data_IF_168123641413
#
_entry.id   IF_168123641413
#
_cell.length_a   1.000
_cell.length_b   1.000
_cell.length_c   1.000
_cell.angle_alpha   90.00
_cell.angle_beta   90.00
_cell.angle_gamma   90.00
#
_symmetry.space_group_name_H-M   'P 1'
#
loop_
_entity.id
_entity.type
_entity.pdbx_description
1 polymer ?
#
# COMPACT_ATOMS: atom_id res chain seq x y z
N UNK A 1 18.33 -1.81 -12.04
CA UNK A 1 18.54 -0.62 -12.39
C UNK A 1 19.06 -0.10 -13.32
N UNK A 2 19.57 -0.92 -14.40
CA UNK A 2 19.78 -0.39 -16.19
C UNK A 2 18.21 0.04 -16.47
N UNK A 3 17.46 -1.21 -16.69
CA UNK A 3 16.06 -0.79 -16.94
C UNK A 3 15.44 1.01 -16.36
N UNK A 4 15.53 1.27 -14.90
CA UNK A 4 15.23 2.67 -14.27
C UNK A 4 15.79 3.49 -15.16
N UNK A 5 17.36 3.57 -15.06
CA UNK A 5 18.22 4.40 -16.14
C UNK A 5 18.03 4.72 -17.63
N UNK A 6 17.43 3.14 -18.36
CA UNK A 6 17.24 3.73 -19.84
C UNK A 6 15.72 4.43 -19.56
N UNK A 7 14.00 4.13 -19.14
CA UNK A 7 13.17 4.68 -19.00
C UNK A 7 13.12 6.02 -18.71
N UNK A 8 14.16 6.71 -17.80
CA UNK A 8 14.73 7.86 -17.04
C UNK A 8 15.01 8.52 -18.44
N UNK A 9 15.86 7.97 -19.26
CA UNK A 9 16.78 8.42 -20.37
C UNK A 9 15.83 9.03 -21.81
N UNK A 10 14.40 7.82 -21.61
CA UNK A 10 13.92 7.98 -22.84
C UNK A 10 12.61 9.15 -21.96
N UNK A 11 12.76 10.10 -20.88
CA UNK A 11 11.94 10.82 -20.70
C UNK A 11 10.32 10.25 -19.60
N UNK A 12 10.30 9.09 -19.51
CA UNK A 12 9.46 8.50 -18.62
C UNK A 12 9.44 8.98 -17.34
N UNK A 13 8.26 9.22 -16.36
CA UNK A 13 8.34 8.79 -15.23
C UNK A 13 8.71 7.64 -14.85
N UNK A 14 9.59 7.49 -13.23
CA UNK A 14 10.07 6.15 -12.75
C UNK A 14 9.74 5.81 -11.33
N UNK A 15 8.53 5.35 -11.58
CA UNK A 15 8.02 4.85 -9.84
C UNK A 15 8.73 3.21 -9.12
N UNK A 16 9.04 3.31 -8.21
CA UNK A 16 9.09 1.53 -7.75
C UNK A 16 7.62 1.61 -6.55
N UNK A 17 7.96 0.32 -6.63
CA UNK A 17 6.42 -0.25 -5.69
C UNK A 17 7.18 -1.42 -4.93
N UNK A 18 7.23 -1.23 -3.66
CA UNK A 18 8.41 -2.00 -2.52
C UNK A 18 7.48 -2.76 -2.06
N UNK A 19 7.99 -4.35 -1.59
CA UNK A 19 6.60 -4.81 -0.29
C UNK A 19 8.11 -5.51 0.27
N UNK A 20 7.60 -5.21 2.13
CA UNK A 20 8.54 -5.50 3.13
C UNK A 20 7.83 -6.61 3.63
N UNK A 21 8.84 -7.63 4.35
CA UNK A 21 8.52 -8.81 4.89
C UNK A 21 8.91 -9.28 5.70
N UNK A 22 8.98 -10.15 6.91
CA UNK A 22 9.67 -10.33 8.08
C UNK A 22 10.18 -10.52 8.61
N UNK A 23 11.39 -10.82 7.47
CA UNK A 23 12.89 -10.99 7.58
C UNK A 23 13.52 -9.83 7.20
N UNK A 24 12.96 -8.75 6.61
CA UNK A 24 13.70 -7.65 6.69
C UNK A 24 13.48 -6.59 7.98
N UNK A 25 14.70 -6.14 8.40
CA UNK A 25 14.97 -5.35 9.38
C UNK A 25 14.84 -3.57 9.18
N UNK A 26 14.28 -2.96 10.16
CA UNK A 26 13.69 -1.69 9.77
C UNK A 26 15.01 -0.81 8.98
N UNK A 27 16.62 -1.43 9.35
CA UNK A 27 17.61 -0.83 8.39
C UNK A 27 17.40 -1.30 6.92
N UNK A 28 17.02 -2.47 6.83
CA UNK A 28 17.19 -2.65 5.33
C UNK A 28 16.16 -2.15 4.80
N UNK A 29 14.85 -1.96 5.23
CA UNK A 29 13.97 -1.13 4.70
C UNK A 29 14.83 0.33 4.23
N UNK A 30 15.27 0.82 4.94
CA UNK A 30 16.01 2.21 5.17
C UNK A 30 16.61 2.35 4.15
N UNK A 31 17.49 1.64 3.83
CA UNK A 31 18.92 1.30 2.80
C UNK A 31 18.00 1.10 1.21
N UNK A 32 17.17 0.59 0.97
CA UNK A 32 16.48 0.35 0.46
C UNK A 32 15.68 1.84 -0.27
N UNK A 33 15.03 2.61 0.45
CA UNK A 33 14.26 3.51 0.54
C UNK A 33 15.66 4.74 -0.27
N UNK A 34 16.96 4.62 0.37
CA UNK A 34 17.84 5.48 0.38
C UNK A 34 18.43 5.30 -1.10
N UNK A 35 18.87 3.93 -1.77
CA UNK A 35 19.31 3.92 -2.83
C UNK A 35 18.23 4.22 -4.33
N UNK A 36 16.77 3.76 -3.46
CA UNK A 36 15.91 4.57 -4.59
C UNK A 36 16.11 5.89 -5.03
N UNK A 37 16.06 6.41 -3.50
CA UNK A 37 15.72 8.19 -3.44
C UNK A 37 16.65 8.66 -3.81
N UNK A 38 18.23 8.51 -3.52
CA UNK A 38 19.60 8.91 -3.42
C UNK A 38 20.11 8.86 -4.56
N UNK A 39 20.21 7.71 -4.55
CA UNK A 39 21.18 6.86 -5.78
C UNK A 39 20.37 6.66 -7.40
N UNK A 40 18.89 5.99 -7.04
CA UNK A 40 18.31 6.15 -8.56
C UNK A 40 17.87 7.10 -9.31
N UNK A 41 17.23 7.76 -7.93
CA UNK A 41 16.26 8.89 -7.75
C UNK A 41 15.26 9.29 -8.75
N UNK A 42 14.60 7.51 -8.17
CA UNK A 42 13.27 7.60 -8.78
C UNK A 42 12.20 8.41 -8.04
N UNK A 43 11.08 8.87 -9.37
CA UNK A 43 10.35 10.31 -9.30
C UNK A 43 9.14 9.72 -8.10
N UNK A 44 9.04 8.70 -7.84
CA UNK A 44 8.13 8.04 -6.75
C UNK A 44 8.56 6.80 -6.18
N UNK A 45 8.25 6.76 -4.90
CA UNK A 45 8.47 5.39 -4.32
C UNK A 45 6.88 4.64 -3.60
N UNK A 46 6.86 4.12 -3.91
CA UNK A 46 5.52 3.13 -3.00
C UNK A 46 6.20 2.03 -2.23
N UNK A 47 5.71 1.82 -1.07
CA UNK A 47 5.68 0.29 0.03
C UNK A 47 4.66 -0.01 0.66
N UNK A 48 4.57 -1.14 0.90
CA UNK A 48 4.18 -1.95 1.53
C UNK A 48 4.17 -2.79 2.16
N UNK A 49 3.72 -3.45 3.59
CA UNK A 49 3.95 -4.39 3.99
C UNK A 49 3.32 -5.33 3.26
N UNK A 50 4.19 -6.43 3.21
CA UNK A 50 3.48 -7.80 3.06
C UNK A 50 2.47 -8.82 3.60
N UNK A 51 1.70 -9.26 3.05
CA UNK A 51 0.40 -9.58 3.74
C UNK A 51 0.25 -10.93 2.73
N UNK A 52 0.10 -11.71 4.16
CA UNK A 52 -0.67 -13.17 3.88
C UNK A 52 -2.27 -13.62 3.54
N UNK A 53 -2.28 -13.41 1.47
CA UNK A 53 -3.24 -14.10 1.58
C UNK A 53 -3.19 -15.86 1.13
N UNK A 54 -4.10 -16.02 1.32
CA UNK A 54 -4.49 -17.62 1.28
C UNK A 54 -3.55 -18.12 -0.11
N UNK A 55 -3.61 -17.42 -0.99
CA UNK A 55 -2.83 -17.88 -2.60
C UNK A 55 -1.54 -17.27 -2.49
N UNK A 56 -1.00 -16.41 -1.47
CA UNK A 56 0.29 -16.21 -1.51
C UNK A 56 1.27 -17.51 -1.81
N UNK A 57 2.22 -17.36 -2.77
CA UNK A 57 3.09 -18.69 -2.69
C UNK A 57 3.80 -18.45 -1.09
N UNK A 58 4.10 -17.63 -0.63
CA UNK A 58 5.35 -17.71 0.70
C UNK A 58 4.17 -17.48 1.54
N UNK A 59 3.46 -18.56 2.26
CA UNK A 59 2.72 -18.31 3.43
C UNK A 59 3.60 -17.76 5.19
N UNK A 60 4.86 -18.08 5.26
CA UNK A 60 5.75 -18.11 6.73
C UNK A 60 5.74 -16.87 6.75
N UNK A 61 6.75 -15.98 5.68
CA UNK A 61 7.42 -14.67 6.02
C UNK A 61 6.48 -13.37 6.00
N UNK A 62 5.27 -13.13 6.55
CA UNK A 62 4.53 -12.07 6.57
C UNK A 62 4.38 -11.58 8.01
N UNK A 63 4.16 -10.08 7.78
CA UNK A 63 4.34 -9.01 9.30
C UNK A 63 2.87 -9.41 9.86
N UNK A 64 2.64 -9.81 11.51
CA UNK A 64 1.61 -9.25 11.76
C UNK A 64 1.27 -7.92 11.84
N UNK A 65 0.29 -7.25 12.14
CA UNK A 65 -0.50 -5.80 12.45
C UNK A 65 0.55 -5.34 12.65
N UNK A 66 0.67 -5.84 14.25
CA UNK A 66 1.79 -5.10 15.36
C UNK A 66 3.72 -4.98 14.96
N UNK A 67 4.00 -6.20 14.61
CA UNK A 67 5.25 -6.44 14.10
C UNK A 67 5.71 -5.34 12.74
N UNK A 68 4.60 -5.07 11.89
CA UNK A 68 4.66 -3.74 10.57
C UNK A 68 4.75 -2.64 11.45
N UNK A 69 3.84 -2.27 12.28
CA UNK A 69 3.52 -1.03 12.84
C UNK A 69 4.95 -0.82 13.87
N UNK A 70 5.71 -1.50 14.50
CA UNK A 70 6.75 -1.68 14.85
C UNK A 70 7.88 -1.25 14.14
N UNK A 71 7.80 -1.97 12.74
CA UNK A 71 8.78 -1.61 11.64
C UNK A 71 9.06 -0.39 11.07
N UNK A 72 7.82 0.43 10.70
CA UNK A 72 7.37 1.54 10.22
C UNK A 72 7.75 2.31 11.28
N UNK A 73 7.15 2.24 12.45
CA UNK A 73 7.88 3.57 13.67
C UNK A 73 8.86 3.48 13.47
N UNK A 74 9.98 2.50 13.20
CA UNK A 74 11.48 2.74 13.40
C UNK A 74 11.99 3.35 12.41
N UNK A 75 11.56 2.63 11.08
CA UNK A 75 11.94 2.98 9.79
C UNK A 75 11.30 4.85 9.43
N UNK A 76 10.53 4.95 9.82
CA UNK A 76 9.65 6.65 9.23
C UNK A 76 10.14 7.26 11.08
N UNK A 77 11.19 7.20 11.64
CA UNK A 77 11.72 7.91 12.83
C UNK A 77 12.55 8.69 12.45
N UNK A 78 12.57 9.94 13.23
CA UNK A 78 13.96 11.25 13.37
C UNK A 78 13.52 12.27 11.90
N UNK A 79 11.85 11.69 11.65
CA UNK A 79 11.35 12.85 10.28
C UNK A 79 12.21 11.94 9.05
N UNK A 80 12.61 10.99 8.87
CA UNK A 80 13.15 10.29 7.48
C UNK A 80 11.78 10.82 6.38
N UNK A 81 10.46 10.31 6.67
CA UNK A 81 9.58 10.79 5.93
C UNK A 81 9.81 11.56 5.23
N UNK A 82 9.71 12.65 5.47
CA UNK A 82 10.26 14.22 4.84
C UNK A 82 10.95 14.15 3.53
N UNK A 83 12.12 13.41 3.77
CA UNK A 83 13.46 13.84 2.71
C UNK A 83 13.03 12.40 1.49
N UNK A 84 12.17 11.58 1.75
CA UNK A 84 11.84 10.46 0.70
C UNK A 84 10.60 11.01 0.04
N UNK A 85 10.89 10.81 -1.59
CA UNK A 85 9.94 11.00 -2.60
C UNK A 85 8.75 9.78 -2.63
N UNK A 86 7.78 9.56 -0.96
CA UNK A 86 6.85 8.57 -1.25
C UNK A 86 5.65 9.06 -1.79
N UNK A 87 5.15 8.16 -2.22
CA UNK A 87 3.57 7.94 -3.27
C UNK A 87 2.92 7.60 -1.93
N UNK A 88 2.42 8.57 -1.36
CA UNK A 88 1.72 7.79 -0.21
C UNK A 88 1.00 9.10 0.39
N UNK A 89 -0.07 9.02 0.68
CA UNK A 89 -0.92 9.95 1.80
C UNK A 89 -0.15 10.06 2.90
N UNK A 90 -0.39 11.58 3.98
CA UNK A 90 0.02 10.57 5.30
C UNK A 90 -0.99 9.98 6.20
N UNK A 91 -1.93 10.32 5.62
CA UNK A 91 -2.77 9.25 6.66
C UNK A 91 -2.60 7.95 6.29
N UNK A 92 -2.12 7.09 5.25
CA UNK A 92 -1.50 5.66 5.38
C UNK A 92 -0.42 5.51 5.83
N UNK A 93 0.60 6.69 5.98
CA UNK A 93 2.00 6.34 6.19
C UNK A 93 1.41 6.42 8.24
N UNK A 94 0.81 6.98 8.33
CA UNK A 94 0.56 7.30 9.93
C UNK A 94 -0.20 5.92 10.45
N UNK A 95 -1.05 5.43 9.74
CA UNK A 95 -1.38 4.00 9.77
C UNK A 95 -0.92 2.85 9.58
N UNK A 96 0.27 2.78 9.14
CA UNK A 96 1.85 1.96 8.78
C UNK A 96 2.10 1.79 10.16
N UNK A 97 1.79 3.11 10.66
CA UNK A 97 2.97 3.48 12.06
C UNK A 97 2.25 2.99 13.45
N UNK A 98 0.50 2.75 13.17
CA UNK A 98 -0.51 2.35 14.36
C UNK A 98 -0.77 3.88 14.52
N UNK A 99 -0.94 5.25 14.17
CA UNK A 99 -0.88 6.65 14.71
C UNK A 99 -2.24 6.42 14.28
N UNK A 100 -2.89 5.77 13.95
CA UNK A 100 -4.17 5.68 12.90
C UNK A 100 -4.77 4.86 12.29
N UNK A 101 -5.99 3.88 12.50
CA UNK A 101 -6.77 3.37 11.92
C UNK A 101 -7.54 3.57 11.08
N UNK A 102 -7.81 2.57 9.97
CA UNK A 102 -8.45 2.57 8.69
C UNK A 102 -8.94 1.36 8.48
N UNK A 103 -10.11 1.48 8.09
CA UNK A 103 -11.21 0.27 7.42
C UNK A 103 -10.81 0.40 6.15
N UNK A 104 -10.48 -1.01 5.64
CA UNK A 104 -10.29 -1.40 4.26
C UNK A 104 -11.30 -0.79 2.91
N UNK A 105 -11.35 -0.36 2.09
CA UNK A 105 -11.91 0.00 0.93
C UNK A 105 -11.34 -1.04 -0.23
N UNK A 106 -11.86 -2.17 -0.29
CA UNK A 106 -11.70 -2.99 -0.48
C UNK A 106 -12.04 -2.97 -2.18
N UNK A 107 -13.09 -1.92 -2.68
CA UNK A 107 -13.57 -1.79 -3.90
C UNK A 107 -12.52 -0.38 -4.80
N UNK A 108 -11.89 -0.58 -3.57
CA UNK A 108 -11.03 0.95 -4.30
C UNK A 108 -9.85 1.08 -5.26
N UNK A 109 -9.46 -0.61 -5.64
CA UNK A 109 -8.57 -0.83 -6.77
C UNK A 109 -9.14 -2.38 -7.51
N UNK A 110 -10.33 -2.05 -8.08
CA UNK A 110 -10.57 -3.10 -8.80
C UNK A 110 -9.59 -3.78 -9.83
N UNK A 111 -9.59 -5.38 -9.63
CA UNK A 111 -8.80 -5.84 -11.02
C UNK A 111 -9.67 -6.63 -12.23
N UNK A 112 -9.19 -6.22 -13.04
CA UNK A 112 -9.63 -7.11 -14.44
C UNK A 112 -9.03 -7.88 -14.57
N UNK A 113 -8.70 -9.26 -15.45
CA UNK A 113 -8.20 -10.15 -15.79
C UNK A 113 -8.53 -11.13 -16.92
N UNK A 114 -7.83 -11.66 -17.51
CA UNK A 114 -8.38 -12.75 -18.74
C UNK A 114 -9.97 -13.63 -18.17
N UNK A 115 -10.10 -13.44 -16.55
CA UNK A 115 -11.04 -14.13 -16.78
C UNK A 115 -12.14 -13.13 -15.99
N UNK A 116 -12.22 -12.19 -15.80
CA UNK A 116 -13.10 -10.96 -15.47
C UNK A 116 -12.43 -10.14 -14.58
N UNK A 117 -13.70 -9.28 -13.96
CA UNK A 117 -13.50 -8.39 -12.78
C UNK A 117 -13.36 -9.39 -11.96
N UNK A 118 -12.48 -9.20 -11.49
CA UNK A 118 -12.31 -10.36 -9.82
C UNK A 118 -12.90 -10.12 -8.74
N UNK A 119 -13.75 -10.45 -8.18
CA UNK A 119 -14.24 -10.92 -6.18
C UNK A 119 -13.53 -11.09 -4.88
N UNK A 120 -13.59 -10.38 -4.24
CA UNK A 120 -13.64 -9.03 -3.97
C UNK A 120 -12.70 -8.31 -4.55
N UNK A 121 -11.52 -8.59 -4.30
CA UNK A 121 -10.55 -8.11 -4.34
C UNK A 121 -9.54 -8.66 -4.69
N UNK A 122 -8.01 -8.08 -5.64
CA UNK A 122 -7.14 -8.65 -6.83
C UNK A 122 -6.77 -9.72 -5.94
N UNK A 123 -6.64 -9.74 -4.67
CA UNK A 123 -5.44 -10.79 -3.51
C UNK A 123 -6.27 -12.10 -3.11
N UNK A 124 -8.11 -11.89 -2.86
CA UNK A 124 -8.53 -12.91 -2.30
C UNK A 124 -8.98 -13.58 -3.96
N UNK A 125 -9.87 -13.45 -4.83
CA UNK A 125 -9.75 -13.90 -5.98
C UNK A 125 -10.76 -14.78 -5.41
N UNK A 126 -12.13 -14.77 -4.86
CA UNK A 126 -13.19 -15.58 -4.79
C UNK A 126 -14.23 -15.84 -5.92
N UNK A 127 -14.17 -15.19 -7.02
CA UNK A 127 -14.43 -15.51 -8.34
C UNK A 127 -14.40 -13.84 -9.33
N UNK A 128 -15.13 -14.07 -10.14
CA UNK A 128 -15.06 -13.39 -11.53
C UNK A 128 -16.44 -12.98 -12.16
N UNK A 129 -16.47 -11.89 -12.74
CA UNK A 129 -17.63 -11.37 -12.87
C UNK A 129 -17.29 -10.78 -14.29
N UNK A 130 -18.39 -11.01 -15.22
CA UNK A 130 -18.65 -10.02 -16.37
C UNK A 130 -18.13 -8.53 -16.79
N UNK A 131 -19.01 -7.91 -15.58
CA UNK A 131 -18.75 -6.37 -16.18
C UNK A 131 -18.44 -5.37 -14.36
N UNK A 132 -18.00 -4.31 -14.85
CA UNK A 132 -17.65 -3.54 -13.51
C UNK A 132 -19.09 -2.96 -13.00
N UNK A 133 -20.16 -3.07 -13.49
CA UNK A 133 -21.32 -2.99 -12.84
C UNK A 133 -21.85 -4.18 -11.81
N UNK A 134 -21.59 -5.26 -12.66
CA UNK A 134 -21.75 -6.45 -11.77
C UNK A 134 -20.90 -6.68 -10.52
N UNK A 135 -19.32 -6.36 -10.68
CA UNK A 135 -18.85 -6.21 -9.40
C UNK A 135 -19.27 -5.36 -8.45
N UNK A 136 -19.30 -3.94 -8.70
CA UNK A 136 -20.11 -3.29 -7.81
C UNK A 136 -21.03 -3.40 -6.99
N UNK A 137 -22.17 -3.65 -8.03
CA UNK A 137 -23.39 -4.61 -7.37
C UNK A 137 -23.84 -5.24 -6.19
N UNK A 138 -22.93 -6.46 -7.07
CA UNK A 138 -23.13 -8.00 -6.45
C UNK A 138 -22.22 -8.40 -5.67
N UNK A 139 -21.18 -7.49 -4.88
CA UNK A 139 -20.30 -8.03 -4.14
C UNK A 139 -20.86 -7.41 -2.85
N UNK A 140 -20.93 -8.33 -1.49
CA UNK A 140 -20.79 -7.75 -0.38
C UNK A 140 -19.34 -7.40 0.23
N UNK A 141 -19.60 -5.78 -0.05
CA UNK A 141 -18.38 -5.27 0.66
C UNK A 141 -18.07 -5.40 2.01
N UNK A 142 -19.57 -4.89 2.67
CA UNK A 142 -19.44 -5.04 3.97
C UNK A 142 -19.02 -6.31 4.67
N UNK A 143 -18.84 -7.48 4.07
CA UNK A 143 -18.38 -8.55 4.79
C UNK A 143 -16.85 -8.80 4.50
N UNK A 144 -16.34 -7.66 3.83
CA UNK A 144 -14.66 -7.91 3.82
C UNK A 144 -14.00 -7.08 4.76
N UNK A 145 -12.88 -6.90 4.70
CA UNK A 145 -11.77 -6.13 5.63
C UNK A 145 -11.26 -6.61 6.98
N UNK A 146 -10.44 -5.93 7.44
CA UNK A 146 -10.21 -6.44 9.34
C UNK A 146 -10.95 -6.62 10.23
N UNK A 147 -11.53 -7.39 10.93
CA UNK A 147 -12.85 -7.54 11.64
C UNK A 147 -13.54 -7.87 10.95
N UNK A 148 -14.30 -8.59 9.83
CA UNK A 148 -15.17 -8.70 9.25
C UNK A 148 -15.00 -10.14 8.54
N UNK A 149 -13.72 -9.98 8.22
CA UNK A 149 -13.09 -11.50 7.28
C UNK A 149 -11.75 -11.81 7.87
N UNK A 150 -11.84 -12.91 8.32
CA UNK A 150 -10.44 -13.71 8.95
C UNK A 150 -9.54 -13.55 8.30
N UNK A 151 -9.63 -13.96 6.76
CA UNK A 151 -8.68 -14.15 5.76
C UNK A 151 -7.85 -12.65 5.80
N UNK A 152 -9.05 -11.59 5.77
CA UNK A 152 -8.17 -10.01 6.12
C UNK A 152 -7.66 -9.52 7.36
N UNK A 153 -7.48 -10.26 8.46
CA UNK A 153 -6.87 -10.15 9.83
C UNK A 153 -5.69 -8.97 9.67
N UNK A 154 -4.42 -9.62 8.89
CA UNK A 154 -3.38 -8.90 8.91
C UNK A 154 -3.25 -8.28 7.42
N UNK A 155 -4.05 -8.16 6.78
CA UNK A 155 -4.11 -6.83 5.74
C UNK A 155 -3.88 -5.54 6.50
N UNK A 156 -2.63 -5.06 5.72
CA UNK A 156 -2.12 -3.56 5.32
C UNK A 156 -1.83 -3.04 4.30
N UNK A 157 -1.72 -3.79 3.36
CA UNK A 157 -1.96 -3.35 2.07
C UNK A 157 -2.48 -2.62 1.52
N UNK A 158 -1.37 -1.34 0.81
CA UNK A 158 -1.37 -0.32 0.53
C UNK A 158 -2.66 0.10 -0.58
N UNK A 159 -2.79 -1.43 -1.48
CA UNK A 159 -4.31 -0.86 -2.40
C UNK A 159 -5.99 -1.46 -1.66
N UNK A 160 -5.46 -1.58 -0.56
CA UNK A 160 -6.98 -1.88 -0.07
C UNK A 160 -7.36 -0.51 0.82
N UNK A 161 -6.05 0.11 1.42
CA UNK A 161 -6.12 1.14 2.64
C UNK A 161 -5.81 2.88 2.12
N UNK A 162 -4.93 2.43 1.02
CA UNK A 162 -4.42 4.12 0.63
C UNK A 162 -5.91 4.82 -0.21
N UNK A 163 -7.15 4.20 -0.41
CA UNK A 163 -8.07 4.80 -0.94
C UNK A 163 -8.61 5.25 0.52
N UNK A 164 -8.55 4.48 1.47
CA UNK A 164 -9.21 4.34 2.56
C UNK A 164 -8.52 6.13 3.30
N UNK A 165 -7.56 6.30 3.61
CA UNK A 165 -6.39 7.06 3.60
C UNK A 165 -7.03 8.31 2.85
N UNK A 166 -6.99 8.49 1.43
CA UNK A 166 -7.23 9.42 0.33
C UNK A 166 -8.52 10.21 0.52
N UNK A 167 -9.62 8.81 1.18
CA UNK A 167 -10.83 9.61 1.54
C UNK A 167 -10.76 10.42 2.78
N UNK A 168 -10.28 9.56 3.70
CA UNK A 168 -10.20 10.59 4.93
C UNK A 168 -9.58 11.75 5.06
N UNK A 169 -8.48 11.72 4.02
CA UNK A 169 -7.82 13.33 3.64
C UNK A 169 -8.52 14.30 3.00
N UNK A 170 -9.59 13.71 2.27
CA UNK A 170 -10.05 14.69 1.77
C UNK A 170 -11.44 15.09 2.79
N UNK A 171 -12.13 13.87 3.56
CA UNK A 171 -12.84 14.28 4.48
C UNK A 171 -12.58 15.13 5.80
N UNK A 172 -11.43 15.60 6.02
CA UNK A 172 -10.79 16.49 6.84
C UNK A 172 -9.98 18.09 6.67
N UNK A 173 -9.92 18.90 6.48
CA UNK A 173 -9.34 19.78 6.13
C UNK A 173 -7.97 20.21 7.45
N UNK A 174 -7.70 19.48 8.10
CA UNK A 174 -6.62 19.57 8.88
C UNK A 174 -6.00 17.88 8.25
N UNK A 175 -6.22 17.21 7.48
CA UNK A 175 -5.55 16.46 7.13
C UNK A 175 -5.08 16.96 5.35
N UNK A 176 -6.20 17.08 4.91
CA UNK A 176 -6.23 18.31 3.55
C UNK A 176 -4.63 18.78 3.16
N UNK A 177 -4.81 19.61 4.87
CA UNK A 177 -3.41 21.09 4.69
C UNK A 177 -2.47 20.79 4.84
N UNK A 178 -2.34 19.32 5.83
CA UNK A 178 -1.32 18.23 5.67
C UNK A 178 -0.68 17.41 4.55
N UNK A 179 -1.82 17.07 3.87
CA UNK A 179 -1.36 16.36 2.36
C UNK A 179 -0.62 17.11 1.75
N UNK A 180 -0.90 18.42 1.26
CA UNK A 180 -0.80 19.72 0.62
C UNK A 180 0.78 20.05 0.86
N UNK A 181 1.04 20.37 2.12
CA UNK A 181 2.13 20.69 2.33
C UNK A 181 3.27 19.14 2.27
N UNK A 182 3.04 17.94 2.63
CA UNK A 182 4.36 17.28 1.90
C UNK A 182 4.41 16.89 0.22
N UNK A 183 3.81 17.77 -0.70
CA UNK A 183 3.65 17.56 -1.96
C UNK A 183 4.34 18.81 -1.98
N UNK A 184 4.46 19.70 -1.82
CA UNK A 184 5.35 21.43 -1.88
C UNK A 184 6.88 20.81 -1.26
#
# INVERSE_FOLDING_TARGET
VAAFKAAKAAGFQVGSNSTFFNNDSPQDVIDVINFLNDELKVDQIQLSPGYAYEKAPDQEHFLAVEETRQMFSKVFGDGRRKRWRLNHSPVFLDFLEGKKELSCTAWGIPSYSLFGWQKPCYLMSDGYVSSYKELVETTDWEAYGRGKDPRCANCMAHCGYETSAVLATMGSLKESIRAARMGA
#
